data_IF_968756339575
#
_entry.id   IF_968756339575
#
_cell.length_a   1.000
_cell.length_b   1.000
_cell.length_c   1.000
_cell.angle_alpha   90.00
_cell.angle_beta   90.00
_cell.angle_gamma   90.00
#
_symmetry.space_group_name_H-M   'P 1'
#
loop_
_entity.id
_entity.type
_entity.pdbx_description
1 polymer ?
#
# COMPACT_ATOMS: atom_id res chain seq x y z
N UNK A 1 -3.80 -4.72 -4.93
CA UNK A 1 -4.18 -4.18 -5.88
C UNK A 1 -5.42 -4.41 -6.55
N UNK A 2 -4.84 -5.79 -6.56
CA UNK A 2 -6.24 -6.85 -7.11
C UNK A 2 -7.60 -7.09 -6.05
N UNK A 3 -7.71 -7.01 -4.99
CA UNK A 3 -8.42 -7.02 -3.97
C UNK A 3 -9.32 -5.52 -4.14
N UNK A 4 -8.96 -4.02 -4.61
CA UNK A 4 -9.33 -2.73 -4.93
C UNK A 4 -10.23 -3.11 -5.89
N UNK A 5 -9.88 -3.79 -7.26
CA UNK A 5 -9.99 -3.94 -8.23
C UNK A 5 -11.93 -4.28 -8.30
N UNK A 6 -11.57 -5.82 -7.52
CA UNK A 6 -12.47 -6.73 -7.92
C UNK A 6 -13.35 -6.81 -6.81
N UNK A 7 -12.76 -6.31 -5.59
CA UNK A 7 -14.27 -6.02 -4.75
C UNK A 7 -14.54 -4.45 -4.16
N UNK A 8 -14.17 -3.66 -4.58
CA UNK A 8 -13.91 -2.22 -4.19
C UNK A 8 -14.67 -1.42 -5.30
N UNK A 9 -14.16 -1.98 -6.65
CA UNK A 9 -14.75 -1.48 -8.05
C UNK A 9 -13.72 -0.28 -8.14
N UNK A 10 -12.82 0.27 -7.66
CA UNK A 10 -12.16 1.69 -7.39
C UNK A 10 -11.72 2.07 -8.89
N UNK A 11 -11.16 1.07 -9.91
CA UNK A 11 -10.47 1.43 -11.08
C UNK A 11 -10.92 0.05 -11.66
N UNK A 12 -10.78 0.08 -13.64
CA UNK A 12 -11.04 -0.93 -14.28
C UNK A 12 -10.00 -1.58 -14.61
N UNK A 13 -8.81 -1.16 -14.99
CA UNK A 13 -7.87 -1.87 -15.45
C UNK A 13 -6.76 -1.26 -14.66
N UNK A 14 -5.73 -2.23 -14.96
CA UNK A 14 -4.32 -1.64 -13.80
C UNK A 14 -3.32 -0.76 -14.95
N UNK A 15 -3.81 -0.61 -15.43
CA UNK A 15 -2.96 0.49 -16.88
C UNK A 15 -3.54 1.66 -16.37
N UNK A 16 -4.53 2.30 -15.93
CA UNK A 16 -5.13 3.62 -15.71
C UNK A 16 -4.75 3.55 -14.39
N UNK A 17 -3.75 2.86 -13.24
CA UNK A 17 -3.87 3.78 -12.21
C UNK A 17 -2.57 3.99 -11.68
N UNK A 18 -1.59 3.97 -12.85
CA UNK A 18 -0.38 4.91 -12.85
C UNK A 18 -0.64 6.65 -13.03
N UNK A 19 -1.52 6.72 -14.22
CA UNK A 19 -2.32 8.05 -14.22
C UNK A 19 -2.82 8.83 -13.52
N UNK A 20 -3.95 7.85 -12.46
CA UNK A 20 -4.89 7.96 -11.70
C UNK A 20 -3.80 8.58 -10.79
N UNK A 21 -3.29 7.98 -9.87
CA UNK A 21 -2.53 7.99 -9.29
C UNK A 21 -1.24 9.53 -9.00
N UNK A 22 -0.73 9.28 -10.57
CA UNK A 22 0.49 10.87 -10.85
C UNK A 22 -0.90 12.61 -10.97
N UNK A 23 -2.11 11.52 -11.44
CA UNK A 23 -3.00 13.16 -10.99
C UNK A 23 -3.16 13.85 -9.59
N UNK A 24 -2.86 13.21 -8.36
CA UNK A 24 -2.69 13.12 -7.19
C UNK A 24 -1.75 14.37 -6.33
N UNK A 25 -2.24 15.49 -5.97
CA UNK A 25 -1.25 16.42 -5.47
C UNK A 25 -0.12 15.58 -4.35
N UNK A 26 -1.10 14.48 -3.58
CA UNK A 26 -1.08 14.39 -2.25
C UNK A 26 -1.75 12.78 -1.97
N UNK A 27 -1.83 12.04 -0.56
CA UNK A 27 -2.26 11.19 -0.28
C UNK A 27 -3.36 11.65 0.26
N UNK A 28 -3.34 13.08 0.73
CA UNK A 28 -4.88 13.59 1.49
C UNK A 28 -5.20 13.14 2.80
N UNK A 29 -3.70 12.44 3.10
CA UNK A 29 -3.87 11.81 5.01
C UNK A 29 -4.85 10.51 4.52
N UNK A 30 -5.11 9.44 3.60
CA UNK A 30 -5.14 8.72 3.12
C UNK A 30 -4.85 7.56 3.21
N UNK A 31 -4.48 6.09 4.33
CA UNK A 31 -3.71 5.31 4.47
C UNK A 31 -4.75 3.90 4.66
N UNK A 32 -4.05 2.91 3.50
CA UNK A 32 -4.69 1.06 3.45
C UNK A 32 -3.16 0.65 4.34
N UNK A 33 -3.56 -0.07 5.70
CA UNK A 33 -2.88 -1.10 6.36
C UNK A 33 -3.63 -2.56 5.30
N UNK A 34 -2.41 -3.17 4.53
CA UNK A 34 -3.17 -4.38 3.55
C UNK A 34 -3.22 -6.14 4.78
N UNK A 35 -3.31 -5.91 5.80
CA UNK A 35 -3.54 -6.87 7.01
C UNK A 35 -4.88 -7.59 6.96
N UNK A 36 -5.25 -8.24 5.30
CA UNK A 36 -6.25 -8.98 5.14
C UNK A 36 -6.45 -10.48 5.47
N UNK A 37 -5.19 -11.02 5.94
CA UNK A 37 -4.82 -12.34 6.93
C UNK A 37 -3.83 -11.96 8.12
N UNK A 38 -4.05 -10.82 8.45
CA UNK A 38 -2.98 -9.93 9.39
C UNK A 38 -1.49 -9.50 9.18
N UNK A 39 -1.23 -9.45 9.86
CA UNK A 39 0.62 -8.41 9.40
C UNK A 39 1.85 -9.76 9.77
N UNK A 40 2.45 -9.86 8.76
CA UNK A 40 3.66 -10.50 8.79
C UNK A 40 4.78 -9.74 9.13
N UNK A 41 6.04 -9.98 9.17
CA UNK A 41 6.87 -9.40 9.46
C UNK A 41 7.12 -8.28 8.72
N UNK A 42 7.65 -6.89 9.56
CA UNK A 42 8.28 -6.98 10.94
C UNK A 42 7.45 -7.02 12.54
N UNK A 43 5.81 -7.05 11.81
CA UNK A 43 4.95 -6.15 13.00
C UNK A 43 4.47 -7.55 13.44
N UNK A 44 4.30 -8.85 13.18
CA UNK A 44 3.73 -10.43 13.73
C UNK A 44 2.06 -10.21 14.56
N UNK A 45 1.43 -9.47 13.74
CA UNK A 45 0.26 -9.45 14.38
C UNK A 45 -1.14 -10.03 13.40
N UNK A 46 -1.50 -11.32 13.79
CA UNK A 46 -2.08 -11.98 13.36
C UNK A 46 -3.75 -11.57 13.24
N UNK A 47 -3.82 -10.82 14.62
CA UNK A 47 -5.40 -10.04 14.62
C UNK A 47 -5.53 -8.92 14.02
N UNK A 48 -4.64 -8.51 13.06
CA UNK A 48 -4.31 -7.01 12.56
C UNK A 48 -5.49 -7.29 11.49
N UNK A 49 -6.32 -6.51 11.25
CA UNK A 49 -7.30 -6.55 10.17
C UNK A 49 -6.88 -5.38 9.25
N UNK A 50 -7.40 -5.77 8.15
CA UNK A 50 -7.01 -5.01 6.90
C UNK A 50 -7.76 -3.06 7.00
N UNK A 51 -7.66 -2.55 7.48
CA UNK A 51 -7.98 -1.12 7.48
C UNK A 51 -7.82 0.01 6.28
N UNK A 52 -8.69 0.76 6.37
CA UNK A 52 -8.36 2.17 5.48
C UNK A 52 -8.69 3.49 6.63
N UNK A 53 -7.45 4.05 6.66
CA UNK A 53 -7.49 5.41 7.60
C UNK A 53 -7.30 6.65 7.15
N UNK A 54 -7.32 7.63 8.17
CA UNK A 54 -7.81 9.11 7.41
C UNK A 54 -8.67 9.60 6.57
N UNK A 55 -9.35 8.84 6.18
CA UNK A 55 -10.40 9.46 5.06
C UNK A 55 -11.23 10.71 5.28
N UNK A 56 -11.76 11.74 4.49
CA UNK A 56 -11.62 13.16 5.06
C UNK A 56 -12.97 13.72 3.66
N UNK A 57 -13.70 14.50 4.27
CA UNK A 57 -14.72 14.80 3.02
C UNK A 57 -14.21 15.22 1.71
N UNK A 58 -12.58 14.97 1.74
CA UNK A 58 -11.95 15.80 0.40
C UNK A 58 -11.22 14.61 0.02
N UNK A 59 -10.99 13.16 0.55
CA UNK A 59 -10.54 12.25 0.17
C UNK A 59 -11.56 11.81 -0.62
N UNK A 60 -11.01 11.35 -1.92
CA UNK A 60 -11.79 10.68 -3.26
C UNK A 60 -11.59 9.26 -3.31
N UNK A 61 -12.02 8.43 -4.59
CA UNK A 61 -11.79 7.05 -4.66
C UNK A 61 -10.46 7.09 -4.72
N UNK A 62 -9.67 8.01 -6.10
CA UNK A 62 -8.54 8.03 -6.34
C UNK A 62 -7.57 7.65 -5.61
N UNK A 63 -7.55 8.90 -4.11
CA UNK A 63 -6.85 8.38 -2.75
C UNK A 63 -6.62 7.19 -1.73
N UNK A 64 -7.83 6.43 -2.19
CA UNK A 64 -7.91 5.18 -1.67
C UNK A 64 -6.81 4.22 -2.52
N UNK A 65 -7.63 4.31 -4.02
CA UNK A 65 -6.58 3.71 -4.68
C UNK A 65 -4.97 3.87 -4.87
N UNK A 66 -4.53 4.87 -4.62
CA UNK A 66 -3.14 5.12 -4.23
C UNK A 66 -2.76 5.02 -2.46
N UNK A 67 -3.45 5.24 -2.10
CA UNK A 67 -3.43 4.36 -0.70
C UNK A 67 -3.13 3.08 -0.41
N UNK A 68 -3.79 1.93 -1.78
CA UNK A 68 -3.28 1.16 -1.60
C UNK A 68 -2.39 0.40 -2.52
N UNK A 69 -1.86 1.24 -3.43
CA UNK A 69 -0.25 1.15 -4.24
C UNK A 69 0.46 2.00 -2.80
N UNK A 70 0.57 2.43 -2.46
CA UNK A 70 1.75 2.71 -1.06
C UNK A 70 1.61 1.74 -0.44
N UNK A 71 0.41 1.05 0.00
CA UNK A 71 0.83 0.31 1.17
C UNK A 71 1.34 -0.95 0.62
N UNK A 72 1.94 -0.80 -0.57
CA UNK A 72 2.67 -2.49 -0.91
C UNK A 72 4.03 -1.80 -0.60
N UNK A 73 4.46 -0.86 -1.06
CA UNK A 73 5.78 0.09 -0.82
C UNK A 73 5.90 0.16 0.54
N UNK A 74 5.12 0.17 1.21
CA UNK A 74 5.16 0.43 3.07
C UNK A 74 6.21 -0.95 3.26
N UNK A 75 5.14 -2.39 3.00
CA UNK A 75 5.55 -3.56 3.50
C UNK A 75 6.68 -3.78 3.27
N UNK A 76 6.83 -3.68 1.64
CA UNK A 76 8.32 -3.90 1.41
C UNK A 76 9.54 -3.07 2.17
N UNK A 77 9.32 -1.63 2.47
CA UNK A 77 10.61 -0.85 2.91
C UNK A 77 10.60 -1.50 4.32
N UNK A 78 8.86 -1.88 5.11
CA UNK A 78 9.10 -2.34 6.51
C UNK A 78 10.00 -3.82 6.42
N UNK A 79 10.01 -4.47 5.45
CA UNK A 79 10.61 -6.18 5.57
C UNK A 79 11.99 -5.93 4.74
N UNK A 80 12.63 -4.77 4.34
CA UNK A 80 14.39 -4.29 4.19
C UNK A 80 14.59 -3.55 5.84
N UNK A 81 13.65 -2.94 6.42
CA UNK A 81 14.33 -2.28 7.23
C UNK A 81 14.40 -3.53 8.87
N UNK A 82 14.41 -4.62 8.57
CA UNK A 82 14.36 -6.11 9.24
C UNK A 82 15.92 -6.52 8.84
N UNK A 83 16.48 -5.90 7.87
CA UNK A 83 17.98 -6.47 7.83
C UNK A 83 18.62 -5.69 8.89
N UNK A 84 19.13 -6.03 9.64
CA UNK A 84 20.32 -5.53 10.45
C UNK A 84 21.23 -4.73 9.98
N UNK A 85 21.39 -3.43 10.65
CA UNK A 85 22.58 -1.98 9.92
C UNK A 85 24.35 -2.74 9.58
N UNK A 86 24.19 -4.09 9.89
CA UNK A 86 25.69 -4.84 9.82
C UNK A 86 25.47 -5.52 9.16
N UNK A 87 24.41 -5.99 8.17
CA UNK A 87 24.59 -7.02 7.23
C UNK A 87 23.90 -6.05 5.73
N UNK A 88 25.10 -6.55 4.92
CA UNK A 88 24.74 -5.81 3.63
C UNK A 88 23.90 -5.62 3.11
N UNK A 89 23.09 -4.16 2.83
CA UNK A 89 21.66 -4.49 2.33
C UNK A 89 21.66 -4.31 0.79
N UNK A 90 20.37 -4.64 0.28
CA UNK A 90 20.68 -5.32 -0.72
C UNK A 90 20.72 -3.94 -1.76
N UNK A 91 21.64 -3.56 -2.75
CA UNK A 91 22.05 -2.32 -3.53
C UNK A 91 20.77 -2.40 -4.40
N UNK A 92 20.31 -3.30 -4.72
CA UNK A 92 19.37 -3.21 -6.12
C UNK A 92 17.68 -4.46 -5.91
N UNK A 93 16.95 -4.22 -5.73
CA UNK A 93 15.92 -5.04 -5.68
C UNK A 93 15.16 -5.11 -6.90
N UNK A 94 15.69 -6.36 -7.54
CA UNK A 94 14.75 -6.85 -9.03
C UNK A 94 13.10 -7.09 -8.65
N UNK A 95 12.59 -6.30 -9.19
CA UNK A 95 10.70 -6.83 -8.69
C UNK A 95 10.37 -7.58 -10.43
N UNK A 96 10.47 -8.79 -10.07
CA UNK A 96 9.64 -9.65 -11.74
C UNK A 96 8.05 -9.02 -12.12
#
# INVERSE_FOLDING_TARGET
MKWVKDNLELFKNFSEVEDLVKSLKDNEGVYMVPAFSGLGAPHWDTYARAAVVGLSRRSSREHVVRAALESTAYQGVDSFLLFPPYQKQPKTVEVL
#
